data_IF_743519835990
#
_entry.id   IF_743519835990
#
_cell.length_a   1.000
_cell.length_b   1.000
_cell.length_c   1.000
_cell.angle_alpha   90.00
_cell.angle_beta   90.00
_cell.angle_gamma   90.00
#
_symmetry.space_group_name_H-M   'P 1'
#
loop_
_entity.id
_entity.type
_entity.pdbx_description
1 polymer ?
#
# COMPACT_ATOMS: atom_id res chain seq x y z
N UNK A 1 7.01 -3.80 -18.62
CA UNK A 1 6.59 -4.13 -17.76
C UNK A 1 6.14 -3.81 -16.51
N UNK A 2 4.99 -2.91 -15.97
CA UNK A 2 4.91 -2.52 -14.97
C UNK A 2 3.50 -2.94 -14.15
N UNK A 3 3.17 -4.64 -14.75
CA UNK A 3 2.24 -5.91 -13.96
C UNK A 3 3.05 -5.40 -12.18
N UNK A 4 1.77 -5.54 -11.51
CA UNK A 4 2.03 -5.01 -10.02
C UNK A 4 2.30 -6.88 -9.51
N UNK A 5 2.73 -7.04 -8.87
CA UNK A 5 3.08 -9.16 -8.10
C UNK A 5 2.87 -8.89 -6.80
N UNK A 6 2.05 -8.97 -5.86
CA UNK A 6 1.97 -9.00 -4.45
C UNK A 6 2.32 -10.38 -4.20
N UNK A 7 2.62 -10.75 -2.99
CA UNK A 7 2.70 -12.22 -2.63
C UNK A 7 2.03 -12.04 -0.81
N UNK A 8 1.15 -12.78 -0.44
CA UNK A 8 0.20 -12.40 0.73
C UNK A 8 1.23 -13.24 1.91
N UNK A 9 1.32 -12.70 2.94
CA UNK A 9 2.05 -14.00 4.39
C UNK A 9 0.66 -14.55 4.73
N UNK A 10 0.97 -15.10 5.75
CA UNK A 10 -0.01 -15.83 6.27
C UNK A 10 -1.20 -14.92 7.39
N UNK A 11 -2.24 -15.58 6.89
CA UNK A 11 -3.05 -14.89 7.69
C UNK A 11 -3.19 -14.57 9.75
N UNK A 12 -3.23 -13.56 10.05
CA UNK A 12 -3.60 -12.97 11.42
C UNK A 12 -4.91 -13.41 11.68
N UNK A 13 -5.64 -14.46 12.23
CA UNK A 13 -7.11 -14.65 12.62
C UNK A 13 -7.31 -13.48 13.72
N UNK A 14 -8.49 -13.15 14.11
CA UNK A 14 -9.12 -12.07 15.53
C UNK A 14 -8.42 -11.05 15.05
N UNK A 15 -7.93 -10.49 14.01
CA UNK A 15 -7.04 -9.07 14.01
C UNK A 15 -7.65 -8.17 12.96
N UNK A 16 -7.68 -7.14 13.09
CA UNK A 16 -7.36 -6.34 12.15
C UNK A 16 -7.03 -4.91 12.16
N UNK A 17 -6.62 -4.25 11.19
CA UNK A 17 -5.48 -3.13 11.10
C UNK A 17 -6.62 -2.04 10.80
N UNK A 18 -6.55 -0.51 12.10
CA UNK A 18 -7.25 0.10 12.24
C UNK A 18 -6.49 1.56 11.78
N UNK A 19 -6.88 2.60 11.38
CA UNK A 19 -6.35 4.05 11.41
C UNK A 19 -6.05 3.71 10.05
N UNK A 20 -6.01 2.63 9.45
CA UNK A 20 -4.67 2.62 7.97
C UNK A 20 -5.88 2.15 6.83
N UNK A 21 -7.16 2.21 6.79
CA UNK A 21 -8.24 1.62 5.89
C UNK A 21 -8.44 2.78 4.67
N UNK A 22 -7.87 2.78 3.28
CA UNK A 22 -8.03 3.15 2.46
C UNK A 22 -8.89 2.86 1.32
N UNK A 23 -9.91 1.93 1.62
CA UNK A 23 -10.77 1.68 0.60
C UNK A 23 -11.93 0.21 1.51
N UNK A 24 -13.07 0.71 1.56
CA UNK A 24 -13.99 -0.66 2.55
C UNK A 24 -14.87 -0.73 1.41
N UNK A 25 -15.37 -2.16 1.21
CA UNK A 25 -16.70 -2.79 0.26
C UNK A 25 -16.86 -4.19 0.87
N UNK A 26 -18.20 -4.56 0.02
CA UNK A 26 -18.82 -5.42 0.37
C UNK A 26 -18.33 -6.52 -0.85
N UNK A 27 -18.14 -7.76 0.13
CA UNK A 27 -17.62 -8.78 -1.86
C UNK A 27 -18.18 -9.66 -1.37
N UNK A 28 -18.91 -10.93 -2.27
CA UNK A 28 -19.89 -11.87 -2.19
C UNK A 28 -18.69 -12.54 -1.60
N UNK A 29 -17.10 -12.84 -1.96
CA UNK A 29 -16.32 -13.86 -2.36
C UNK A 29 -14.80 -13.03 -0.84
N UNK A 30 -14.44 -13.92 -0.36
CA UNK A 30 -13.10 -13.12 0.49
C UNK A 30 -11.94 -13.07 -0.73
N UNK A 31 -11.94 -13.71 -1.32
CA UNK A 31 -10.75 -13.88 -2.59
C UNK A 31 -10.95 -12.27 -3.32
N UNK A 32 -12.16 -12.07 -2.98
CA UNK A 32 -12.37 -10.56 -3.97
C UNK A 32 -11.71 -9.39 -3.43
N UNK A 33 -11.63 -9.33 -2.18
CA UNK A 33 -10.30 -8.37 -1.16
C UNK A 33 -9.25 -8.93 -1.55
N UNK A 34 -8.90 -9.98 -2.11
CA UNK A 34 -6.88 -10.24 -2.64
C UNK A 34 -6.76 -9.38 -3.84
N UNK A 35 -8.03 -9.62 -4.68
CA UNK A 35 -7.66 -8.78 -6.31
C UNK A 35 -8.05 -7.65 -6.16
N UNK A 36 -9.09 -7.16 -4.95
CA UNK A 36 -8.78 -5.75 -5.03
C UNK A 36 -7.93 -4.99 -4.30
N UNK A 37 -7.16 -5.54 -3.31
CA UNK A 37 -5.82 -5.56 -2.74
C UNK A 37 -4.68 -5.19 -4.29
N UNK A 38 -4.97 -6.33 -4.84
CA UNK A 38 -3.95 -6.07 -6.19
C UNK A 38 -3.90 -4.88 -7.00
N UNK A 39 -5.09 -4.69 -7.33
CA UNK A 39 -5.40 -3.57 -8.57
C UNK A 39 -5.26 -2.29 -8.12
N UNK A 40 -5.21 -1.85 -6.47
CA UNK A 40 -4.91 -0.97 -5.80
C UNK A 40 -3.27 -0.62 -5.38
N UNK A 41 -2.56 0.35 -5.91
CA UNK A 41 -1.15 0.13 -5.63
C UNK A 41 -0.81 0.61 -4.02
N UNK A 42 -1.74 1.60 -3.61
CA UNK A 42 -1.19 2.06 -2.31
C UNK A 42 -1.71 0.39 -1.22
N UNK A 43 -2.38 -0.52 -1.74
CA UNK A 43 -2.70 -1.35 -0.67
C UNK A 43 -1.26 -2.52 -0.34
N UNK A 44 -1.10 -2.14 0.86
CA UNK A 44 -0.23 -3.72 1.49
C UNK A 44 -0.74 -4.49 2.66
N UNK A 45 -1.98 -4.32 3.19
CA UNK A 45 -2.65 -5.49 3.93
C UNK A 45 -4.22 -5.12 3.50
N UNK A 46 -4.92 -6.14 3.75
CA UNK A 46 -6.32 -6.25 4.01
C UNK A 46 -6.81 -6.56 5.41
N UNK A 47 -8.30 -6.09 6.00
CA UNK A 47 -8.69 -6.90 6.93
C UNK A 47 -9.94 -7.62 5.84
N UNK A 48 -10.37 -8.97 6.71
CA UNK A 48 -11.82 -9.40 6.18
C UNK A 48 -12.77 -9.59 6.99
N UNK A 49 -13.61 -9.09 7.22
CA UNK A 49 -14.57 -9.62 7.92
C UNK A 49 -15.85 -10.63 7.74
N UNK A 50 -16.55 -10.73 8.83
CA UNK A 50 -17.32 -12.19 8.82
C UNK A 50 -18.01 -11.98 7.31
N UNK A 51 -18.85 -13.04 7.26
CA UNK A 51 -19.91 -13.32 6.14
C UNK A 51 -21.41 -12.45 6.52
N UNK A 52 -21.79 -11.83 6.54
CA UNK A 52 -23.21 -11.55 6.59
C UNK A 52 -23.91 -11.70 5.41
N UNK A 53 -25.02 -12.38 5.49
CA UNK A 53 -25.89 -12.26 3.74
C UNK A 53 -25.01 -13.14 3.01
N UNK A 54 -24.06 -13.68 2.97
CA UNK A 54 -23.46 -14.24 1.83
C UNK A 54 -22.67 -13.26 1.47
N UNK A 55 -22.06 -12.38 2.20
CA UNK A 55 -21.22 -10.97 1.57
C UNK A 55 -20.24 -10.63 2.61
N UNK A 56 -18.63 -10.38 2.63
CA UNK A 56 -17.95 -10.11 3.53
C UNK A 56 -17.44 -8.94 3.41
N UNK A 57 -17.47 -7.93 4.81
CA UNK A 57 -16.87 -6.77 4.68
C UNK A 57 -14.72 -6.68 4.41
N UNK A 58 -14.37 -6.26 3.05
CA UNK A 58 -13.46 -6.03 2.68
C UNK A 58 -12.76 -4.74 2.88
N UNK A 59 -11.60 -4.59 3.52
CA UNK A 59 -11.02 -3.30 4.38
C UNK A 59 -9.23 -3.47 3.49
N UNK A 60 -9.35 -2.05 2.15
CA UNK A 60 -7.55 -1.97 2.09
C UNK A 60 -7.17 -1.28 3.17
N UNK A 61 -5.80 -1.80 3.19
CA UNK A 61 -4.74 -0.82 4.18
C UNK A 61 -3.91 0.19 3.23
N UNK A 62 -3.14 0.78 3.47
CA UNK A 62 -1.86 1.57 3.29
C UNK A 62 -0.83 1.34 4.20
N UNK A 63 -1.25 0.80 5.47
CA UNK A 63 -0.18 0.32 6.57
C UNK A 63 -0.65 -1.49 6.50
N UNK A 64 0.72 -2.09 7.06
CA UNK A 64 0.73 -3.12 7.72
C UNK A 64 1.76 -3.57 9.23
N UNK A 65 1.70 -5.15 9.02
CA UNK A 65 2.49 -4.87 10.57
C UNK A 65 3.97 -4.82 10.49
N UNK A 66 4.63 -3.75 11.26
CA UNK A 66 5.67 -3.93 11.56
C UNK A 66 6.37 -2.82 12.58
N UNK A 67 7.36 -2.71 12.82
CA UNK A 67 7.89 -1.63 14.02
C UNK A 67 7.25 -0.22 14.42
N UNK A 68 6.57 0.14 12.79
CA UNK A 68 5.68 1.57 12.98
C UNK A 68 4.78 1.71 13.27
N UNK A 69 3.89 -0.04 12.83
CA UNK A 69 2.49 0.17 13.05
C UNK A 69 2.02 -1.17 13.91
N UNK A 70 2.77 -1.52 15.10
CA UNK A 70 2.64 -2.50 15.87
C UNK A 70 1.44 -2.22 16.46
N UNK A 71 1.11 -0.97 17.37
CA UNK A 71 0.00 -0.82 17.69
C UNK A 71 -1.68 -0.51 16.74
N UNK A 72 -1.51 -0.52 15.66
CA UNK A 72 -2.34 -0.39 14.65
C UNK A 72 -3.21 -1.72 14.52
N UNK A 73 -2.56 -2.75 14.98
CA UNK A 73 -2.94 -4.03 14.80
C UNK A 73 -3.94 -4.81 16.35
N UNK A 74 -4.92 -4.27 15.77
CA UNK A 74 -6.29 -4.56 17.02
C UNK A 74 -7.22 -5.91 17.11
N UNK A 75 -7.65 -6.07 18.42
CA UNK A 75 -8.21 -7.09 18.04
C UNK A 75 -9.82 -7.34 17.89
N UNK A 76 -9.85 -7.85 16.45
CA UNK A 76 -11.48 -8.11 16.12
C UNK A 76 -11.68 -9.70 15.78
N UNK A 77 -12.37 -10.50 16.94
CA UNK A 77 -12.85 -11.60 16.83
C UNK A 77 -13.15 -12.33 15.54
N UNK A 78 -14.03 -11.30 14.90
CA UNK A 78 -15.20 -11.39 13.60
C UNK A 78 -14.01 -11.51 12.16
N UNK A 79 -12.80 -10.97 12.51
CA UNK A 79 -12.51 -10.34 11.34
C UNK A 79 -10.74 -11.33 10.99
N UNK A 80 -10.15 -11.42 9.97
CA UNK A 80 -8.80 -12.06 9.84
C UNK A 80 -8.33 -11.25 8.53
N UNK A 81 -6.92 -10.86 9.30
CA UNK A 81 -5.97 -9.98 8.70
C UNK A 81 -5.13 -10.92 7.94
N UNK A 82 -4.73 -9.80 6.67
CA UNK A 82 -3.81 -10.73 5.67
C UNK A 82 -2.95 -9.43 5.30
N UNK A 83 -1.56 -9.54 5.71
CA UNK A 83 -0.27 -8.84 4.85
C UNK A 83 0.26 -9.27 3.76
N UNK A 84 0.62 -8.63 3.14
CA UNK A 84 1.69 -8.96 1.62
C UNK A 84 2.80 -9.07 2.69
N UNK A 85 3.95 -9.66 1.94
CA UNK A 85 5.48 -9.48 1.20
C UNK A 85 5.66 -8.52 1.11
N UNK A 86 6.23 -6.68 1.95
CA UNK A 86 6.38 -5.77 1.94
C UNK A 86 7.46 -5.12 1.58
N UNK A 87 8.29 -5.23 0.33
CA UNK A 87 9.89 -4.36 0.58
C UNK A 87 9.32 -3.20 1.14
N UNK A 88 8.78 -2.21 0.96
CA UNK A 88 8.09 -0.74 1.57
C UNK A 88 9.04 -0.90 2.97
N UNK A 89 8.51 -1.99 3.95
CA UNK A 89 9.09 -1.93 5.02
C UNK A 89 10.17 -1.54 5.59
N UNK A 90 10.92 -1.20 4.42
CA UNK A 90 12.49 -0.72 4.96
C UNK A 90 12.60 0.66 4.30
N UNK A 91 11.28 1.32 3.96
CA UNK A 91 11.30 2.79 3.69
C UNK A 91 12.14 3.44 2.46
N UNK A 92 12.42 2.45 1.15
CA UNK A 92 13.23 2.84 0.70
C UNK A 92 13.20 3.80 -0.32
N UNK A 93 11.61 4.66 -0.67
CA UNK A 93 11.53 5.99 -0.98
C UNK A 93 12.14 7.04 -0.13
N UNK A 94 13.17 7.53 -0.72
CA UNK A 94 13.71 9.20 -0.22
C UNK A 94 12.74 10.13 0.03
N UNK A 95 13.00 11.46 0.26
CA UNK A 95 12.26 12.80 0.30
C UNK A 95 11.04 12.64 0.42
N UNK A 96 10.10 11.66 1.60
CA UNK A 96 9.09 11.85 1.24
C UNK A 96 8.33 11.33 -0.01
N UNK A 97 8.94 10.16 -0.68
CA UNK A 97 8.46 9.44 -1.85
C UNK A 97 7.50 8.48 -1.29
N UNK A 98 6.55 8.08 -2.23
CA UNK A 98 5.23 7.20 -2.22
C UNK A 98 5.72 5.73 -2.18
N UNK A 99 6.16 4.69 -1.71
CA UNK A 99 6.49 3.89 -2.07
C UNK A 99 5.47 2.33 -1.93
N UNK A 100 5.46 1.61 -3.21
CA UNK A 100 4.09 1.13 -3.74
C UNK A 100 4.95 -0.42 -4.09
N UNK A 101 4.25 -1.47 -3.56
CA UNK A 101 4.79 -2.63 -3.73
C UNK A 101 4.69 -3.55 -4.62
N UNK A 102 5.49 -4.45 -5.29
CA UNK A 102 5.06 -5.12 -6.16
C UNK A 102 5.21 -5.01 -7.40
N UNK A 103 5.88 -3.58 -7.32
CA UNK A 103 6.05 -3.08 -9.36
C UNK A 103 7.80 -3.75 -8.95
N UNK A 104 8.24 -3.76 -10.56
CA UNK A 104 9.22 -3.64 -10.98
C UNK A 104 10.04 -5.25 -10.32
N UNK A 105 11.41 -4.91 -11.17
CA UNK A 105 12.46 -6.04 -11.08
C UNK A 105 12.68 -6.07 -9.01
N UNK A 106 12.83 -5.36 -8.38
CA UNK A 106 12.79 -5.17 -7.05
C UNK A 106 12.23 -5.00 -6.07
N UNK A 107 10.82 -5.41 -6.62
CA UNK A 107 9.22 -5.63 -6.05
C UNK A 107 8.87 -4.54 -5.20
N UNK A 108 9.17 -3.11 -5.63
CA UNK A 108 8.88 -2.07 -5.71
C UNK A 108 9.17 -0.51 -6.63
N UNK A 109 8.67 0.32 -6.35
CA UNK A 109 8.23 1.68 -7.22
C UNK A 109 8.21 2.55 -5.99
N UNK A 110 9.13 3.86 -6.29
CA UNK A 110 8.78 5.14 -5.61
C UNK A 110 8.07 6.08 -6.24
N UNK A 111 6.73 6.69 -5.84
CA UNK A 111 6.62 8.00 -6.69
C UNK A 111 6.86 8.99 -5.83
N UNK A 112 7.61 9.55 -6.79
CA UNK A 112 8.74 11.18 -5.72
C UNK A 112 7.93 12.36 -6.19
N UNK A 113 7.91 12.68 -4.84
CA UNK A 113 7.70 14.46 -4.59
C UNK A 113 8.07 14.95 -5.40
N UNK A 114 7.49 16.01 -5.71
CA UNK A 114 7.55 17.21 -6.85
C UNK A 114 9.35 18.09 -6.69
N UNK A 115 10.12 17.78 -7.99
CA UNK A 115 11.50 18.49 -7.46
C UNK A 115 12.14 17.27 -6.99
N UNK A 116 11.71 15.99 -6.83
CA UNK A 116 12.53 14.81 -6.64
C UNK A 116 12.70 13.89 -7.89
N UNK A 117 13.50 12.88 -8.40
CA UNK A 117 13.88 12.06 -9.26
C UNK A 117 14.32 10.96 -8.46
N UNK A 118 14.76 10.24 -10.18
CA UNK A 118 15.83 8.75 -10.07
C UNK A 118 14.71 7.67 -9.29
N UNK A 119 15.27 6.39 -8.90
CA UNK A 119 14.88 5.05 -8.70
C UNK A 119 14.08 5.05 -6.98
N UNK A 120 14.49 6.02 -6.26
CA UNK A 120 14.76 6.44 -4.80
C UNK A 120 14.27 7.38 -4.22
N UNK A 121 14.11 8.10 -5.13
CA UNK A 121 13.86 9.83 -5.54
C UNK A 121 14.79 10.63 -4.61
N UNK A 122 16.31 10.39 -5.01
CA UNK A 122 17.21 10.81 -3.57
C UNK A 122 17.99 11.82 -4.72
N UNK A 123 17.76 11.83 -6.01
CA UNK A 123 17.51 12.96 -6.56
C UNK A 123 16.92 14.72 -6.60
N UNK A 124 17.52 15.70 -6.50
CA UNK A 124 16.38 16.96 -6.57
C UNK A 124 17.00 17.09 -8.17
N UNK A 125 15.81 17.59 -8.37
CA UNK A 125 15.78 18.16 -9.83
C UNK A 125 16.42 19.49 -9.44
N UNK A 126 17.10 20.13 -10.00
CA UNK A 126 17.60 21.68 -10.19
C UNK A 126 16.50 22.06 -10.98
N UNK A 127 16.07 22.96 -10.33
CA UNK A 127 14.86 24.23 -11.27
C UNK A 127 15.82 24.43 -12.38
N UNK A 128 15.80 23.82 -13.42
CA UNK A 128 15.81 24.39 -14.84
C UNK A 128 14.30 25.15 -15.09
N UNK A 129 14.36 26.52 -15.53
CA UNK A 129 13.04 27.49 -15.98
C UNK A 129 12.59 28.10 -14.89
N UNK A 130 12.32 29.21 -14.03
CA UNK A 130 11.45 30.49 -13.57
C UNK A 130 12.07 31.47 -14.58
N UNK A 131 13.28 31.49 -14.80
CA UNK A 131 13.74 32.51 -15.37
C UNK A 131 13.77 32.89 -17.25
N UNK A 132 13.29 32.05 -18.03
CA UNK A 132 13.11 32.16 -19.32
C UNK A 132 12.36 32.26 -20.27
N UNK A 133 11.58 33.36 -19.62
CA UNK A 133 10.40 34.28 -20.90
C UNK A 133 10.75 35.52 -20.06
N UNK A 134 11.67 36.54 -20.29
CA UNK A 134 11.00 37.97 -20.60
C UNK A 134 12.12 38.60 -21.77
N UNK A 135 12.28 38.20 -22.79
CA UNK A 135 12.76 39.02 -23.89
C UNK A 135 11.18 40.05 -24.07
N UNK A 136 11.76 41.52 -23.61
CA UNK A 136 10.67 42.77 -23.84
C UNK A 136 11.97 44.03 -23.64
#
# INVERSE_FOLDING_TARGET
NDCRNIVFKKPIIGKAMEGHVIKSEEVTNARSCRVMCYIEPNCVSINVGPSEGGKHRCELNNATVGNQFMFSLENRSAYTFFAIENPCSSSPCLNNGTCQAGFTSKGFRCLCQRGFTGEYCSKGERSLSKDAFVNS
#
